data_IF_754473572012
#
_entry.id   IF_754473572012
#
_cell.length_a   1.000
_cell.length_b   1.000
_cell.length_c   1.000
_cell.angle_alpha   90.00
_cell.angle_beta   90.00
_cell.angle_gamma   90.00
#
_symmetry.space_group_name_H-M   'P 1'
#
loop_
_entity.id
_entity.type
_entity.pdbx_description
1 polymer ?
#
# COMPACT_ATOMS: atom_id res chain seq x y z
N UNK A 1 -19.82 14.74 -3.81
CA UNK A 1 -18.29 14.53 -4.67
C UNK A 1 -18.10 15.79 -4.81
N UNK A 2 -16.64 16.21 -4.52
CA UNK A 2 -16.11 16.81 -5.14
C UNK A 2 -15.44 16.95 -6.12
N UNK A 3 -15.29 15.75 -7.10
CA UNK A 3 -15.03 16.07 -8.39
C UNK A 3 -13.63 15.31 -8.82
N UNK A 4 -13.14 14.57 -7.46
CA UNK A 4 -11.61 13.70 -8.00
C UNK A 4 -12.63 12.59 -9.12
N UNK A 5 -11.75 12.14 -10.07
CA UNK A 5 -11.95 11.13 -10.59
C UNK A 5 -11.42 9.37 -10.86
N UNK A 6 -10.08 9.74 -9.41
CA UNK A 6 -9.02 8.86 -9.67
C UNK A 6 -7.89 9.03 -8.77
N UNK A 7 -7.02 8.16 -8.89
CA UNK A 7 -5.59 8.41 -7.41
C UNK A 7 -4.34 8.41 -8.17
N UNK A 8 -3.48 8.47 -8.27
CA UNK A 8 -2.24 7.78 -8.33
C UNK A 8 -1.48 7.76 -6.85
N UNK A 9 -1.60 6.21 -6.32
CA UNK A 9 -0.93 6.16 -5.32
C UNK A 9 0.14 5.07 -4.92
N UNK A 10 1.06 5.72 -3.96
CA UNK A 10 2.31 5.16 -3.14
C UNK A 10 2.07 3.61 -3.21
N UNK A 11 0.90 3.63 -2.26
CA UNK A 11 0.72 2.24 -2.32
C UNK A 11 0.50 1.30 -2.92
N UNK A 12 0.10 1.45 -4.62
CA UNK A 12 -0.07 0.43 -5.50
C UNK A 12 1.27 0.09 -6.24
N UNK A 13 2.54 0.12 -5.18
CA UNK A 13 3.37 -0.01 -5.20
C UNK A 13 3.78 -1.32 -4.26
N UNK A 14 2.67 -1.58 -3.77
CA UNK A 14 2.47 -2.75 -2.57
C UNK A 14 1.17 -3.27 -2.74
N UNK A 15 0.32 -2.63 -2.77
CA UNK A 15 -1.31 -3.17 -2.56
C UNK A 15 -2.16 -2.90 -3.75
N UNK A 16 -1.76 -2.80 -5.39
CA UNK A 16 -2.29 -2.65 -7.05
C UNK A 16 -4.06 -2.99 -6.70
N UNK A 17 -3.86 -4.31 -6.07
CA UNK A 17 -5.39 -4.71 -6.31
C UNK A 17 -6.42 -4.11 -5.49
N UNK A 18 -5.96 -3.91 -4.31
CA UNK A 18 -6.96 -3.07 -3.30
C UNK A 18 -7.21 -1.63 -3.63
N UNK A 19 -5.97 -0.78 -4.79
CA UNK A 19 -6.59 0.44 -5.21
C UNK A 19 -7.33 0.21 -6.16
N UNK A 20 -7.12 -0.54 -7.12
CA UNK A 20 -7.95 -0.49 -8.23
C UNK A 20 -9.44 -1.45 -7.60
N UNK A 21 -9.73 -2.07 -6.84
CA UNK A 21 -11.16 -2.36 -6.25
C UNK A 21 -11.31 -1.46 -5.17
N UNK A 22 -10.64 -0.42 -4.87
CA UNK A 22 -11.56 0.46 -4.02
C UNK A 22 -12.03 1.88 -5.43
N UNK A 23 -11.01 2.56 -6.00
CA UNK A 23 -11.77 2.54 -7.26
C UNK A 23 -12.79 2.27 -8.16
N UNK A 24 -12.95 0.98 -8.34
CA UNK A 24 -14.00 0.19 -9.11
C UNK A 24 -14.92 0.10 -8.27
N UNK A 25 -15.40 0.24 -6.95
CA UNK A 25 -16.67 0.48 -5.68
C UNK A 25 -16.96 1.62 -5.41
N UNK A 26 -16.36 2.73 -6.06
CA UNK A 26 -16.52 4.08 -6.35
C UNK A 26 -17.15 4.43 -7.44
N UNK A 27 -16.39 4.09 -8.74
CA UNK A 27 -17.31 3.92 -9.57
C UNK A 27 -18.95 3.48 -9.73
N UNK A 28 -18.87 2.47 -9.15
CA UNK A 28 -20.12 1.80 -9.22
C UNK A 28 -20.84 2.28 -8.08
N UNK A 29 -20.41 3.50 -7.32
CA UNK A 29 -21.20 3.92 -6.26
C UNK A 29 -21.53 3.39 -5.15
N UNK A 30 -20.84 2.10 -4.60
CA UNK A 30 -20.72 1.30 -3.32
C UNK A 30 -19.98 2.02 -2.52
N UNK A 31 -20.47 3.06 -2.08
CA UNK A 31 -19.83 3.80 -1.34
C UNK A 31 -19.81 3.27 0.07
N UNK A 32 -20.25 2.92 0.48
CA UNK A 32 -20.32 2.49 2.33
C UNK A 32 -19.28 1.18 1.89
N UNK A 33 -19.30 0.31 1.05
CA UNK A 33 -18.19 -1.04 0.93
C UNK A 33 -16.82 -0.02 0.66
N UNK A 34 -16.89 1.19 -0.28
CA UNK A 34 -15.83 1.80 -0.47
C UNK A 34 -15.36 2.49 0.33
N UNK A 35 -15.62 2.74 1.53
CA UNK A 35 -15.58 3.26 2.51
C UNK A 35 -14.37 2.80 3.88
N UNK A 36 -15.26 1.09 3.63
CA UNK A 36 -15.14 -0.26 4.65
C UNK A 36 -13.77 -0.51 4.47
N UNK A 37 -13.52 -0.72 2.83
CA UNK A 37 -11.97 -0.65 2.19
C UNK A 37 -11.10 0.52 2.50
N UNK A 38 -11.41 1.10 2.51
CA UNK A 38 -10.81 2.51 2.62
C UNK A 38 -10.05 2.61 4.39
N UNK A 39 -10.60 1.95 5.24
CA UNK A 39 -10.53 2.01 7.03
C UNK A 39 -9.97 1.21 6.86
N UNK A 40 -9.70 -0.22 5.79
CA UNK A 40 -8.99 -1.22 6.09
C UNK A 40 -7.37 -0.84 5.78
N UNK A 41 -7.47 -0.24 4.99
CA UNK A 41 -6.50 -0.30 4.05
C UNK A 41 -5.45 1.60 4.61
N UNK A 42 -6.09 2.44 5.00
CA UNK A 42 -5.44 3.76 5.15
C UNK A 42 -4.18 3.50 6.57
N UNK A 43 -4.35 2.38 6.79
CA UNK A 43 -2.84 2.52 7.80
C UNK A 43 -1.83 1.93 7.18
N UNK A 44 -2.08 0.64 6.37
CA UNK A 44 -0.59 0.36 5.06
C UNK A 44 -0.47 1.69 4.77
N UNK A 45 -0.93 2.20 3.85
CA UNK A 45 -0.97 3.56 3.31
C UNK A 45 -0.27 4.61 4.07
N UNK A 46 -0.65 5.05 5.34
CA UNK A 46 0.01 5.65 6.11
C UNK A 46 1.97 4.78 6.38
N UNK A 47 1.94 3.64 6.53
CA UNK A 47 3.44 3.00 7.03
C UNK A 47 3.62 2.51 5.98
N UNK A 48 3.53 3.09 4.11
CA UNK A 48 3.75 3.06 2.82
C UNK A 48 4.49 4.76 2.60
N UNK A 49 3.42 5.71 3.27
CA UNK A 49 4.02 6.55 2.68
C UNK A 49 4.77 7.84 3.66
N UNK A 50 3.90 7.73 5.14
CA UNK A 50 4.34 8.73 6.55
C UNK A 50 5.40 8.42 7.17
N UNK A 51 5.37 7.02 7.89
CA UNK A 51 6.04 6.71 9.02
C UNK A 51 7.54 6.84 8.92
N UNK A 52 8.35 6.50 7.34
CA UNK A 52 9.83 6.05 7.48
C UNK A 52 10.11 6.55 6.14
N UNK A 53 8.94 7.49 5.58
CA UNK A 53 8.99 7.32 3.94
C UNK A 53 9.56 6.56 3.12
N UNK A 54 9.91 6.72 1.67
CA UNK A 54 10.12 6.00 0.76
C UNK A 54 10.87 4.70 0.66
N UNK A 55 11.61 5.23 1.76
CA UNK A 55 13.20 4.34 2.52
C UNK A 55 12.58 2.83 3.16
N UNK A 56 11.25 3.09 3.92
CA UNK A 56 10.21 2.40 4.86
C UNK A 56 9.97 0.95 3.60
N UNK A 57 9.67 1.49 2.65
CA UNK A 57 8.54 1.09 1.76
C UNK A 57 9.34 0.22 1.00
N UNK A 58 10.56 0.60 0.33
CA UNK A 58 11.61 0.24 -0.61
C UNK A 58 12.48 -1.33 0.27
N UNK A 59 12.61 -0.60 1.73
CA UNK A 59 13.30 -2.13 2.09
C UNK A 59 11.87 -3.49 2.34
N UNK A 60 10.73 -2.60 2.75
CA UNK A 60 9.62 -3.65 2.87
C UNK A 60 9.29 -4.62 1.59
N UNK A 61 9.51 -3.92 0.09
CA UNK A 61 9.40 -4.32 -1.16
C UNK A 61 10.14 -5.08 -1.71
N UNK A 62 12.00 -5.11 -0.90
CA UNK A 62 12.99 -5.85 -1.12
C UNK A 62 12.75 -7.43 -0.86
N UNK A 63 12.49 -6.81 0.85
CA UNK A 63 12.29 -8.43 1.51
C UNK A 63 11.06 -9.04 0.90
N UNK A 64 9.76 -8.58 0.20
CA UNK A 64 8.82 -9.23 0.28
C UNK A 64 8.55 -9.18 -1.20
N UNK A 65 8.85 -8.86 -2.23
CA UNK A 65 8.86 -9.03 -3.19
C UNK A 65 10.22 -9.24 -4.36
N UNK A 66 11.23 -9.22 -3.25
CA UNK A 66 12.68 -10.30 -4.07
C UNK A 66 13.24 -9.06 -4.48
N UNK A 67 12.36 -7.64 -5.89
CA UNK A 67 13.21 -6.74 -6.31
C UNK A 67 13.69 -5.23 -5.73
N UNK A 68 14.86 -4.64 -6.72
CA UNK A 68 15.30 -3.75 -6.07
C UNK A 68 16.09 -3.93 -5.04
N UNK A 69 16.89 -2.75 -4.45
CA UNK A 69 18.17 -3.61 -3.10
C UNK A 69 17.69 -2.76 -1.95
N UNK A 70 16.50 -2.54 -1.38
CA UNK A 70 15.74 -2.09 -0.28
C UNK A 70 16.22 -0.99 -0.09
N UNK A 71 17.13 0.32 -0.80
CA UNK A 71 17.57 1.57 0.02
C UNK A 71 17.48 2.70 -1.01
N UNK A 72 17.14 3.33 -0.80
CA UNK A 72 17.13 4.99 -1.32
C UNK A 72 18.67 5.56 -1.70
N UNK A 73 18.94 6.28 -2.25
CA UNK A 73 19.96 6.75 -3.39
C UNK A 73 19.79 7.99 -2.15
N UNK A 74 21.45 8.45 -1.45
CA UNK A 74 21.80 10.14 -0.90
C UNK A 74 21.03 11.20 -1.19
N UNK A 75 20.50 12.06 -0.26
CA UNK A 75 20.54 12.07 1.20
C UNK A 75 19.26 11.37 1.83
N UNK A 76 18.44 10.72 1.32
CA UNK A 76 17.11 9.55 2.18
C UNK A 76 18.54 8.30 2.85
N UNK A 77 18.22 8.30 4.17
CA UNK A 77 19.11 7.42 4.86
C UNK A 77 18.00 5.87 4.72
N UNK A 78 18.64 4.59 4.96
CA UNK A 78 18.31 3.49 5.15
C UNK A 78 17.45 3.61 6.48
N UNK A 79 16.42 2.64 6.80
CA UNK A 79 15.91 2.51 7.38
C UNK A 79 16.44 1.15 8.74
N UNK A 80 16.29 1.95 10.13
CA UNK A 80 16.66 0.64 10.97
C UNK A 80 15.77 -1.17 10.80
N UNK A 81 16.72 -1.87 11.48
CA UNK A 81 15.69 -3.26 11.53
C UNK A 81 14.43 -3.33 12.12
N UNK A 82 14.35 -2.29 13.43
CA UNK A 82 13.18 -1.65 14.12
C UNK A 82 12.35 -1.02 13.41
N UNK A 83 12.85 -0.46 12.80
CA UNK A 83 11.67 0.71 11.67
C UNK A 83 11.11 0.06 10.73
N UNK A 84 12.08 -0.90 9.82
CA UNK A 84 11.31 -2.33 8.89
C UNK A 84 10.73 -2.88 9.17
N UNK A 85 10.79 -3.92 10.37
CA UNK A 85 9.76 -4.65 11.07
C UNK A 85 8.73 -4.08 11.79
N UNK A 86 8.66 -2.67 11.91
CA UNK A 86 7.36 -2.20 12.07
C UNK A 86 6.57 -2.11 10.79
N UNK A 87 7.05 -1.52 9.89
CA UNK A 87 6.39 -0.92 8.60
C UNK A 87 5.80 -2.75 7.98
N UNK A 88 6.52 -3.54 8.27
CA UNK A 88 6.31 -5.21 7.55
C UNK A 88 4.83 -5.61 8.51
N UNK A 89 5.34 -5.36 9.75
CA UNK A 89 3.79 -5.67 10.57
C UNK A 89 2.26 -5.45 10.46
N UNK A 90 2.29 -4.15 10.07
CA UNK A 90 1.33 -3.73 9.17
C UNK A 90 0.83 -3.87 7.47
N UNK A 91 2.11 -3.92 6.79
CA UNK A 91 1.79 -4.25 5.36
C UNK A 91 1.94 -5.72 5.13
N UNK A 92 2.48 -6.92 5.75
CA UNK A 92 2.43 -8.22 5.51
C UNK A 92 0.66 -8.88 5.30
N UNK A 93 0.14 -7.95 5.98
CA UNK A 93 -1.39 -8.39 6.40
C UNK A 93 -2.47 -8.01 4.97
N UNK A 94 -1.91 -7.20 4.57
CA UNK A 94 -2.53 -5.85 3.82
C UNK A 94 -1.98 -6.23 2.13
N UNK A 95 -0.78 -7.42 2.26
CA UNK A 95 -0.48 -7.99 0.99
C UNK A 95 -0.83 -9.08 0.84
N UNK A 96 -1.64 -9.92 2.17
CA UNK A 96 -2.33 -11.30 1.60
C UNK A 96 -3.96 -11.06 1.29
N UNK A 97 -4.27 -9.68 1.71
CA UNK A 97 -5.56 -8.95 1.60
C UNK A 97 -5.82 -8.52 0.03
N UNK A 98 -4.97 -8.17 -0.41
CA UNK A 98 -4.62 -7.74 -2.10
C UNK A 98 -4.49 -8.67 -2.83
N UNK A 99 -4.03 -10.12 -2.43
CA UNK A 99 -3.99 -11.34 -3.50
C UNK A 99 -5.13 -11.48 -3.46
N UNK A 100 -5.81 -11.84 -2.14
CA UNK A 100 -6.92 -12.88 -1.77
C UNK A 100 -8.05 -11.48 -2.89
N UNK A 101 -8.25 -10.29 -3.63
CA UNK A 101 -8.53 -9.55 -3.88
C UNK A 101 -8.76 -9.89 -5.45
N UNK A 102 -6.91 -10.32 -5.82
CA UNK A 102 -6.88 -10.26 -7.08
C UNK A 102 -7.13 -11.25 -7.74
N UNK A 103 -7.22 -12.73 -6.84
CA UNK A 103 -7.30 -14.05 -6.96
C UNK A 103 -9.15 -13.96 -7.33
N UNK A 104 -10.20 -12.71 -7.02
CA UNK A 104 -11.25 -12.40 -7.81
C UNK A 104 -11.83 -11.92 -9.00
N UNK A 105 -10.38 -11.41 -9.72
CA UNK A 105 -10.07 -10.86 -11.11
C UNK A 105 -10.61 -12.17 -11.88
N UNK A 106 -11.41 -11.88 -12.83
CA UNK A 106 -11.48 -13.14 -13.72
C UNK A 106 -10.66 -12.75 -15.54
#
# INVERSE_FOLDING_TARGET
>A
MVGAVGLIPGGGNVFPSLCVELQRLYEKKEFSKAASLQRQIVEADDAACRWYGIAGVKSFIHKKFGYGNGVCRNPLLKVSDQQAAHVESVLDSIVILDQQVKATWK
#
